data_IF_461919143479
#
_entry.id   IF_461919143479
#
_cell.length_a   1.000
_cell.length_b   1.000
_cell.length_c   1.000
_cell.angle_alpha   90.00
_cell.angle_beta   90.00
_cell.angle_gamma   90.00
#
_symmetry.space_group_name_H-M   'P 1'
#
loop_
_entity.id
_entity.type
_entity.pdbx_description
1 polymer ?
#
# COMPACT_ATOMS: atom_id res chain seq x y z
N UNK A 1 14.11 -2.47 6.98
CA UNK A 1 13.86 -2.21 5.30
C UNK A 1 13.54 -0.76 4.34
N UNK A 2 13.97 -0.99 3.31
CA UNK A 2 13.96 0.11 2.50
C UNK A 2 13.35 0.11 1.04
N UNK A 3 12.96 0.58 0.87
CA UNK A 3 12.12 0.85 -1.10
C UNK A 3 13.59 1.79 -1.62
N UNK A 4 13.91 1.29 -2.76
CA UNK A 4 14.79 2.20 -3.92
C UNK A 4 14.32 2.27 -4.77
N UNK A 5 15.00 2.94 -6.25
CA UNK A 5 14.37 3.69 -7.36
C UNK A 5 15.76 3.12 -8.17
N UNK A 6 15.61 2.42 -8.95
CA UNK A 6 16.56 1.57 -9.58
C UNK A 6 16.42 2.69 -11.03
N UNK A 7 17.03 3.76 -11.14
CA UNK A 7 17.10 4.29 -12.51
C UNK A 7 18.33 3.79 -13.35
N UNK A 8 19.39 3.23 -13.31
CA UNK A 8 20.08 2.41 -13.80
C UNK A 8 20.45 0.96 -13.85
N UNK A 9 20.84 0.48 -14.94
CA UNK A 9 21.09 -1.03 -15.03
C UNK A 9 19.71 -1.79 -14.54
N UNK A 10 18.92 -1.88 -15.06
CA UNK A 10 17.50 -2.41 -14.19
C UNK A 10 18.16 -4.06 -14.87
N UNK A 11 18.39 -4.53 -16.06
CA UNK A 11 18.55 -5.32 -16.28
C UNK A 11 19.45 -6.23 -15.70
N UNK A 12 20.18 -5.73 -14.88
CA UNK A 12 20.89 -6.59 -13.43
C UNK A 12 19.40 -7.50 -12.57
N UNK A 13 18.46 -6.93 -12.80
CA UNK A 13 17.02 -7.67 -12.25
C UNK A 13 16.33 -8.41 -12.66
N UNK A 14 16.79 -8.65 -14.16
CA UNK A 14 16.12 -9.75 -14.82
C UNK A 14 15.79 -10.82 -14.45
N UNK A 15 15.92 -11.28 -13.36
CA UNK A 15 16.04 -12.90 -12.89
C UNK A 15 14.97 -12.85 -11.67
N UNK A 16 14.89 -11.21 -11.20
CA UNK A 16 13.57 -11.19 -10.36
C UNK A 16 12.21 -11.00 -11.31
N UNK A 17 12.65 -9.92 -12.34
CA UNK A 17 11.09 -9.83 -13.47
C UNK A 17 10.62 -10.77 -14.06
N UNK A 18 11.83 -12.28 -14.63
CA UNK A 18 11.14 -13.62 -15.05
C UNK A 18 10.53 -14.32 -13.86
N UNK A 19 10.45 -13.96 -12.49
CA UNK A 19 9.38 -14.66 -11.62
C UNK A 19 7.77 -14.11 -11.98
N UNK A 20 7.74 -13.03 -12.54
CA UNK A 20 6.10 -12.29 -13.16
C UNK A 20 5.91 -12.84 -14.31
N UNK A 21 6.79 -12.01 -14.86
CA UNK A 21 6.49 -12.33 -16.96
C UNK A 21 7.82 -13.35 -17.23
N UNK A 22 7.21 -14.36 -17.53
CA UNK A 22 8.44 -15.78 -18.31
C UNK A 22 8.94 -15.66 -19.16
N UNK A 23 9.05 -14.44 -20.62
CA UNK A 23 9.35 -14.22 -21.52
C UNK A 23 9.73 -12.76 -21.14
N UNK A 24 11.42 -12.73 -21.73
CA UNK A 24 12.52 -11.71 -21.63
C UNK A 24 11.95 -10.26 -22.57
N UNK A 25 11.84 -11.01 -23.54
CA UNK A 25 11.94 -9.96 -24.92
C UNK A 25 10.22 -9.54 -24.33
N UNK A 26 9.42 -9.52 -23.74
CA UNK A 26 7.85 -9.09 -23.33
C UNK A 26 8.27 -7.86 -22.19
N UNK A 27 8.68 -7.87 -21.45
CA UNK A 27 9.20 -7.37 -20.34
C UNK A 27 10.62 -5.90 -21.16
N UNK A 28 11.63 -6.34 -21.98
CA UNK A 28 12.19 -5.41 -22.60
C UNK A 28 11.79 -4.02 -23.32
N UNK A 29 10.57 -4.48 -23.63
CA UNK A 29 9.12 -3.91 -24.29
C UNK A 29 9.12 -2.53 -23.16
N UNK A 30 9.29 -2.54 -22.18
CA UNK A 30 8.82 -1.89 -21.53
C UNK A 30 9.89 -1.23 -20.26
N UNK A 31 11.01 -1.88 -20.35
CA UNK A 31 11.62 -1.92 -18.93
C UNK A 31 12.24 -0.78 -19.10
N UNK A 32 13.42 -0.12 -20.05
CA UNK A 32 14.04 1.60 -20.27
C UNK A 32 13.17 2.42 -19.89
N UNK A 33 11.55 2.56 -19.85
CA UNK A 33 10.81 3.57 -20.46
C UNK A 33 10.33 3.85 -18.99
N UNK A 34 10.44 2.80 -18.58
CA UNK A 34 9.40 2.51 -16.68
C UNK A 34 10.37 2.42 -15.72
N UNK A 35 9.94 3.01 -14.88
CA UNK A 35 10.38 3.43 -13.56
C UNK A 35 10.43 2.12 -12.45
N UNK A 36 11.75 1.72 -11.86
CA UNK A 36 11.78 0.37 -11.34
C UNK A 36 11.74 0.66 -9.66
N UNK A 37 11.63 -0.04 -8.62
CA UNK A 37 11.64 -0.01 -7.04
C UNK A 37 12.26 -1.19 -7.07
N UNK A 38 12.59 -1.57 -5.85
CA UNK A 38 12.89 -2.43 -5.23
C UNK A 38 12.99 -2.28 -3.73
N UNK A 39 12.52 -3.48 -2.67
CA UNK A 39 12.10 -2.89 -1.62
C UNK A 39 13.48 -4.50 -0.95
N UNK A 40 14.29 -3.27 -0.21
CA UNK A 40 15.65 -4.38 0.31
C UNK A 40 14.89 -4.44 1.69
N UNK A 41 15.27 -5.97 2.34
CA UNK A 41 15.29 -5.73 3.40
C UNK A 41 16.61 -6.85 4.14
N UNK A 42 17.30 -6.31 5.30
CA UNK A 42 18.46 -6.97 5.95
C UNK A 42 19.69 -6.87 4.82
N UNK A 43 19.65 -6.17 3.58
CA UNK A 43 20.82 -6.47 2.43
C UNK A 43 20.34 -6.37 1.18
N UNK A 44 19.32 -7.36 1.41
CA UNK A 44 18.81 -8.26 0.11
C UNK A 44 17.58 -7.59 -0.33
N UNK A 45 17.56 -7.99 -1.64
CA UNK A 45 16.56 -7.57 -2.51
C UNK A 45 15.14 -8.50 -2.60
N UNK A 46 14.37 -7.94 -1.57
CA UNK A 46 12.96 -9.45 -1.48
C UNK A 46 12.05 -9.20 -2.59
N UNK A 47 11.63 -8.36 -3.39
CA UNK A 47 10.85 -7.72 -4.40
C UNK A 47 11.01 -6.85 -5.12
N UNK A 48 10.54 -6.44 -6.02
CA UNK A 48 10.80 -5.47 -7.24
C UNK A 48 9.32 -5.56 -8.08
N UNK A 49 9.13 -4.02 -8.66
CA UNK A 49 8.13 -3.85 -9.51
C UNK A 49 8.70 -2.86 -10.78
N UNK A 50 7.65 -2.68 -11.75
CA UNK A 50 7.81 -1.74 -12.80
C UNK A 50 6.66 -1.41 -13.10
N UNK A 51 7.04 0.30 -12.99
CA UNK A 51 5.51 0.89 -13.53
C UNK A 51 5.91 1.91 -14.71
N UNK A 52 4.82 1.91 -15.53
CA UNK A 52 5.04 2.62 -17.10
C UNK A 52 4.17 3.95 -16.54
N UNK A 53 4.29 5.10 -16.87
CA UNK A 53 3.65 6.39 -16.90
C UNK A 53 3.28 6.30 -18.01
N UNK A 54 1.86 6.24 -18.37
CA UNK A 54 1.36 6.36 -19.09
C UNK A 54 0.60 7.76 -20.01
N UNK A 55 -0.37 8.15 -20.96
CA UNK A 55 -0.78 9.40 -21.39
C UNK A 55 -2.03 9.18 -20.31
N UNK A 56 -2.37 10.90 -20.04
CA UNK A 56 -3.75 11.46 -19.43
C UNK A 56 -3.65 11.11 -18.16
N UNK A 57 -2.56 11.34 -17.34
CA UNK A 57 -2.19 11.05 -15.38
C UNK A 57 -2.52 9.29 -15.10
N UNK A 58 -2.27 8.41 -15.85
CA UNK A 58 -2.43 7.09 -15.86
C UNK A 58 -1.24 6.55 -15.77
N UNK A 59 -1.17 5.37 -14.70
CA UNK A 59 0.33 4.34 -15.08
C UNK A 59 -0.39 3.22 -15.08
N UNK A 60 0.67 2.31 -15.24
CA UNK A 60 0.53 1.27 -15.17
C UNK A 60 1.74 -0.13 -14.43
N UNK A 61 1.01 -0.84 -13.68
CA UNK A 61 2.09 -1.73 -13.08
C UNK A 61 2.23 -2.76 -14.01
N UNK A 62 3.49 -2.82 -14.82
CA UNK A 62 3.43 -3.80 -15.89
C UNK A 62 4.61 -4.71 -15.01
N UNK A 63 4.91 -5.08 -13.88
CA UNK A 63 5.51 -6.06 -13.46
C UNK A 63 5.58 -6.04 -11.97
N UNK A 64 5.46 -6.91 -10.97
CA UNK A 64 5.52 -6.94 -9.63
C UNK A 64 5.86 -8.86 -9.32
N UNK A 65 6.98 -8.80 -8.81
CA UNK A 65 7.56 -10.12 -8.41
C UNK A 65 8.57 -9.89 -7.11
N UNK A 66 8.12 -11.13 -6.25
CA UNK A 66 8.64 -11.49 -5.25
C UNK A 66 9.91 -12.89 -4.85
N UNK A 67 10.56 -12.42 -4.43
CA UNK A 67 11.61 -13.93 -4.22
C UNK A 67 10.78 -15.16 -3.75
N UNK A 68 10.68 -15.71 -4.22
CA UNK A 68 9.74 -17.56 -3.62
C UNK A 68 10.13 -17.29 -2.01
N UNK A 69 11.41 -17.45 -1.58
CA UNK A 69 11.37 -17.23 -0.69
C UNK A 69 10.95 -16.20 0.80
N UNK A 70 10.59 -15.19 0.05
CA UNK A 70 10.24 -14.25 0.34
C UNK A 70 8.71 -13.84 0.59
N UNK A 71 8.02 -14.81 -0.65
CA UNK A 71 6.56 -14.79 -0.10
C UNK A 71 5.94 -14.76 1.05
N UNK A 72 4.82 -14.22 0.97
CA UNK A 72 3.69 -14.60 2.07
C UNK A 72 4.22 -13.23 3.46
N UNK A 73 5.43 -12.82 2.98
CA UNK A 73 5.70 -11.52 4.28
C UNK A 73 5.20 -10.41 3.66
N UNK A 74 4.47 -9.69 2.97
CA UNK A 74 3.61 -8.50 2.78
C UNK A 74 4.56 -7.70 1.81
N UNK A 75 5.53 -8.18 1.05
CA UNK A 75 6.88 -6.94 0.06
C UNK A 75 6.08 -6.56 -0.72
N UNK A 76 5.31 -7.65 -1.71
CA UNK A 76 4.27 -7.30 -2.90
C UNK A 76 3.45 -6.26 -2.46
N UNK A 77 2.66 -6.33 -1.37
CA UNK A 77 1.68 -5.33 -0.69
C UNK A 77 1.86 -3.73 -0.74
N UNK A 78 3.30 -3.99 0.28
CA UNK A 78 4.10 -2.81 0.49
C UNK A 78 4.97 -2.23 -0.83
N UNK A 79 5.39 -2.66 -1.72
CA UNK A 79 5.17 -2.03 -2.98
C UNK A 79 4.25 -1.23 -3.61
N UNK A 80 3.31 -1.95 -3.97
CA UNK A 80 2.06 -1.42 -3.97
C UNK A 80 1.86 -0.11 -3.36
N UNK A 81 1.61 -0.34 -2.31
CA UNK A 81 0.95 1.23 -1.42
C UNK A 81 2.09 2.47 -1.76
N UNK A 82 3.23 1.72 -1.78
CA UNK A 82 4.67 2.88 -1.99
C UNK A 82 4.43 3.12 -3.46
N UNK A 83 4.32 3.03 -4.26
CA UNK A 83 4.06 3.04 -5.26
C UNK A 83 2.70 4.21 -5.71
N UNK A 84 1.81 3.75 -5.30
CA UNK A 84 0.47 4.15 -5.74
C UNK A 84 0.38 5.58 -5.05
N UNK A 85 1.33 5.44 -3.42
CA UNK A 85 1.82 6.93 -2.94
C UNK A 85 2.56 7.94 -3.92
N UNK A 86 3.50 7.58 -4.48
CA UNK A 86 4.50 7.96 -5.80
C UNK A 86 4.01 8.33 -6.37
N UNK A 87 2.98 7.51 -7.61
CA UNK A 87 2.45 8.56 -8.09
C UNK A 87 1.18 9.20 -8.14
N UNK A 88 0.69 9.14 -6.75
CA UNK A 88 -0.84 10.06 -6.69
C UNK A 88 -0.82 11.46 -7.06
N UNK A 89 0.25 12.17 -6.88
CA UNK A 89 0.55 13.39 -7.48
C UNK A 89 0.74 13.79 -9.26
N UNK A 90 1.31 12.74 -9.48
CA UNK A 90 1.43 12.49 -10.81
C UNK A 90 0.40 11.96 -11.98
N UNK A 91 -0.35 11.63 -11.24
CA UNK A 91 -1.56 9.68 -11.93
C UNK A 91 -2.56 9.77 -11.21
N UNK A 92 -4.02 9.84 -11.59
CA UNK A 92 -5.26 9.68 -11.34
C UNK A 92 -5.82 8.24 -10.87
N UNK A 93 -5.04 7.59 -11.76
CA UNK A 93 -5.59 5.92 -11.86
C UNK A 93 -4.24 4.92 -12.44
N UNK A 94 -4.25 4.00 -11.22
CA UNK A 94 -2.95 3.26 -11.75
C UNK A 94 -3.95 1.91 -12.23
N UNK A 95 -2.98 1.11 -13.30
CA UNK A 95 -3.83 -0.10 -14.03
C UNK A 95 -2.68 -1.36 -13.25
N UNK A 96 -3.33 -2.17 -13.89
CA UNK A 96 -2.18 -3.92 -13.97
C UNK A 96 -3.14 -4.61 -14.43
N UNK A 97 -2.26 -5.10 -15.26
CA UNK A 97 -2.45 -6.60 -16.42
C UNK A 97 -2.04 -7.82 -15.79
N UNK A 98 -3.09 -8.56 -15.82
CA UNK A 98 -2.64 -9.56 -14.79
C UNK A 98 -3.83 -10.95 -15.68
N UNK A 99 -2.79 -12.51 -15.36
CA UNK A 99 -3.83 -13.49 -16.69
C UNK A 99 -5.31 -14.08 -15.45
N UNK A 100 -6.06 -14.50 -15.76
CA UNK A 100 -7.09 -15.19 -15.29
C UNK A 100 -6.99 -16.30 -13.93
N UNK A 101 -5.74 -15.75 -13.15
CA UNK A 101 -5.57 -16.47 -12.10
C UNK A 101 -6.69 -16.05 -10.75
N UNK A 102 -7.39 -16.32 -10.03
CA UNK A 102 -8.14 -16.47 -8.72
C UNK A 102 -7.03 -15.75 -8.22
N UNK A 103 -6.24 -16.44 -7.58
CA UNK A 103 -5.34 -15.92 -6.41
C UNK A 103 -4.48 -14.94 -6.64
N UNK A 104 -4.36 -14.29 -7.95
CA UNK A 104 -3.59 -13.32 -8.12
C UNK A 104 -4.88 -12.12 -8.35
N UNK A 105 -5.82 -12.02 -8.74
CA UNK A 105 -6.89 -11.12 -8.92
C UNK A 105 -7.35 -10.64 -7.48
N UNK A 106 -7.45 -11.64 -6.34
CA UNK A 106 -7.94 -11.35 -4.98
C UNK A 106 -6.54 -10.58 -4.23
N UNK A 107 -5.59 -10.96 -4.37
CA UNK A 107 -4.13 -9.97 -4.32
C UNK A 107 -4.29 -8.68 -4.35
N UNK A 108 -4.73 -7.97 -5.79
CA UNK A 108 -5.15 -6.97 -5.83
C UNK A 108 -6.02 -6.22 -5.57
N UNK A 109 -6.92 -7.33 -5.96
CA UNK A 109 -8.34 -6.34 -4.63
C UNK A 109 -8.49 -6.74 -3.51
N UNK A 110 -7.39 -7.00 -2.41
CA UNK A 110 -6.97 -6.90 -1.32
C UNK A 110 -5.70 -5.49 -1.43
N UNK A 111 -5.40 -5.11 -2.41
CA UNK A 111 -4.76 -3.92 -2.17
C UNK A 111 -5.80 -2.71 -2.93
N UNK A 112 -6.89 -2.92 -3.23
CA UNK A 112 -7.83 -1.88 -3.58
C UNK A 112 -7.88 -1.82 -4.98
N UNK A 113 -7.76 -2.62 -5.51
CA UNK A 113 -7.72 -2.22 -7.29
C UNK A 113 -9.09 -3.24 -7.73
N UNK A 114 -10.19 -2.80 -8.60
CA UNK A 114 -11.39 -3.01 -8.98
C UNK A 114 -11.44 -3.58 -10.50
N UNK A 115 -11.81 -4.35 -10.90
CA UNK A 115 -11.98 -4.37 -12.53
C UNK A 115 -12.06 -3.54 -12.92
N UNK A 116 -11.60 -3.57 -14.33
CA UNK A 116 -11.48 -2.43 -15.58
C UNK A 116 -11.87 -3.08 -16.62
N UNK A 117 -11.24 -4.08 -17.36
CA UNK A 117 -11.62 -4.23 -18.67
C UNK A 117 -10.59 -5.42 -18.96
N UNK A 118 -10.92 -6.75 -20.00
CA UNK A 118 -10.36 -7.80 -20.53
C UNK A 118 -9.93 -7.71 -21.85
N UNK A 119 -8.60 -8.21 -21.82
CA UNK A 119 -8.04 -7.96 -23.27
C UNK A 119 -8.50 -9.55 -23.70
N UNK A 120 -8.98 -9.89 -24.36
CA UNK A 120 -9.35 -11.32 -24.84
C UNK A 120 -7.57 -12.19 -25.84
N UNK A 121 -7.69 -13.20 -25.00
CA UNK A 121 -6.63 -14.24 -26.21
C UNK A 121 -4.86 -13.27 -26.04
N UNK A 122 -4.78 -12.42 -24.92
CA UNK A 122 -3.62 -11.75 -24.69
C UNK A 122 -2.08 -13.22 -24.66
N UNK A 123 -2.52 -13.64 -23.76
CA UNK A 123 -1.40 -14.31 -23.42
C UNK A 123 -1.48 -15.38 -24.63
N UNK A 124 -2.20 -15.61 -25.39
CA UNK A 124 -2.29 -16.84 -26.47
C UNK A 124 -1.63 -16.14 -27.52
N UNK A 125 -1.85 -14.27 -27.75
CA UNK A 125 -1.29 -13.83 -29.15
C UNK A 125 -0.22 -13.79 -28.90
N UNK A 126 0.48 -12.87 -27.71
CA UNK A 126 1.61 -12.38 -27.57
C UNK A 126 3.14 -13.15 -27.04
N UNK A 127 2.54 -14.59 -26.59
CA UNK A 127 3.76 -15.30 -25.87
C UNK A 127 4.05 -16.78 -26.87
N UNK A 128 5.19 -16.78 -27.07
CA UNK A 128 5.59 -17.67 -27.70
C UNK A 128 4.92 -19.24 -27.26
N UNK A 129 4.79 -19.34 -26.03
CA UNK A 129 4.66 -20.76 -25.27
C UNK A 129 3.73 -20.52 -24.44
N UNK A 130 2.92 -21.66 -24.05
CA UNK A 130 1.43 -21.34 -23.36
C UNK A 130 2.18 -21.12 -21.83
N UNK A 131 1.38 -19.95 -21.18
CA UNK A 131 1.96 -19.78 -19.96
C UNK A 131 0.56 -20.21 -18.51
N UNK A 132 0.92 -21.34 -17.66
CA UNK A 132 0.40 -21.76 -16.90
C UNK A 132 0.70 -20.84 -15.19
N UNK A 133 -0.07 -20.51 -14.69
CA UNK A 133 -0.32 -20.13 -13.26
C UNK A 133 -1.30 -20.88 -12.34
N UNK A 134 -0.79 -21.29 -11.02
CA UNK A 134 -1.38 -22.61 -10.56
C UNK A 134 -1.80 -23.54 -11.42
N UNK A 135 -1.56 -23.95 -12.29
CA UNK A 135 -2.57 -24.96 -12.86
C UNK A 135 -2.93 -24.82 -14.01
N UNK A 136 -3.69 -23.43 -14.05
CA UNK A 136 -4.45 -22.63 -15.19
C UNK A 136 -3.43 -22.25 -16.04
N UNK A 137 -4.31 -22.51 -17.28
CA UNK A 137 -3.69 -22.00 -18.59
C UNK A 137 -3.79 -20.42 -18.57
N UNK A 138 -3.15 -19.38 -18.97
CA UNK A 138 -3.62 -18.33 -19.40
C UNK A 138 -4.00 -17.97 -20.62
N UNK A 139 -5.04 -17.14 -21.10
CA UNK A 139 -5.65 -16.74 -22.14
C UNK A 139 -5.90 -15.36 -22.01
N UNK A 140 -6.60 -15.02 -20.97
CA UNK A 140 -7.04 -13.05 -21.63
C UNK A 140 -5.99 -12.35 -20.08
N UNK A 141 -6.05 -11.47 -20.62
CA UNK A 141 -5.30 -10.33 -19.50
C UNK A 141 -6.58 -9.70 -19.30
N UNK A 142 -6.28 -9.87 -17.46
CA UNK A 142 -7.58 -8.96 -16.91
C UNK A 142 -7.10 -7.81 -16.70
N UNK A 143 -7.28 -6.33 -16.87
CA UNK A 143 -7.19 -5.19 -16.17
C UNK A 143 -7.95 -4.88 -15.14
N UNK A 144 -6.90 -4.73 -13.92
CA UNK A 144 -7.63 -4.11 -12.92
C UNK A 144 -7.16 -2.52 -12.56
N UNK A 145 -7.88 -1.73 -12.06
CA UNK A 145 -7.66 -0.41 -11.73
C UNK A 145 -7.58 0.17 -10.34
N UNK A 146 -6.96 0.92 -9.78
CA UNK A 146 -7.23 1.48 -8.85
C UNK A 146 -6.92 3.18 -8.96
N UNK A 147 -8.10 3.94 -8.20
CA UNK A 147 -7.91 4.96 -8.03
C UNK A 147 -6.43 5.54 -7.24
N UNK A 148 -5.71 6.80 -7.68
CA UNK A 148 -4.85 7.01 -7.30
C UNK A 148 -5.36 8.48 -6.28
N UNK A 149 -5.70 8.65 -5.23
CA UNK A 149 -6.39 9.61 -4.75
C UNK A 149 -5.02 10.59 -4.24
N UNK A 150 -4.76 11.72 -4.56
CA UNK A 150 -4.01 13.17 -4.68
C UNK A 150 -3.95 13.48 -3.84
N UNK A 151 -5.25 13.50 -3.11
CA UNK A 151 -5.57 14.01 -1.49
C UNK A 151 -5.72 13.08 -0.85
N UNK A 152 -4.54 13.18 0.67
CA UNK A 152 -5.30 12.54 1.56
C UNK A 152 -6.63 13.08 2.66
N UNK A 153 -7.36 12.18 2.28
CA UNK A 153 -8.56 12.50 3.23
C UNK A 153 -7.92 12.64 4.83
N UNK A 154 -7.84 13.83 5.11
CA UNK A 154 -7.45 14.61 6.47
C UNK A 154 -8.35 13.60 7.73
N UNK A 155 -9.85 13.73 7.45
CA UNK A 155 -10.92 13.85 8.00
C UNK A 155 -10.75 11.92 8.26
N UNK A 156 -10.51 11.39 7.11
CA UNK A 156 -10.51 9.92 7.53
C UNK A 156 -9.15 9.34 8.32
N UNK A 157 -7.80 9.74 7.66
CA UNK A 157 -6.94 9.70 9.12
C UNK A 157 -7.23 9.99 10.50
N UNK A 158 -7.72 11.57 10.79
CA UNK A 158 -8.02 11.48 11.52
C UNK A 158 -8.82 10.81 12.74
N UNK A 159 -9.93 10.06 11.48
CA UNK A 159 -10.61 9.52 12.83
C UNK A 159 -10.61 8.21 12.94
N UNK A 160 -8.88 7.66 12.09
CA UNK A 160 -8.77 6.69 12.49
C UNK A 160 -7.72 6.74 13.78
N UNK A 161 -7.15 7.30 13.41
CA UNK A 161 -5.95 7.87 14.37
C UNK A 161 -6.72 8.29 16.04
N UNK A 162 -7.87 8.81 16.19
CA UNK A 162 -7.95 9.23 16.80
C UNK A 162 -9.01 8.05 17.73
N UNK A 163 -9.23 7.06 16.77
CA UNK A 163 -10.02 5.73 17.15
C UNK A 163 -9.22 4.96 17.88
N UNK A 164 -7.97 4.51 17.50
CA UNK A 164 -6.35 3.87 17.96
C UNK A 164 -6.22 4.82 19.46
N UNK A 165 -6.06 6.33 19.55
CA UNK A 165 -5.92 6.78 20.89
C UNK A 165 -6.79 6.63 21.55
N UNK A 166 -8.34 6.77 21.32
CA UNK A 166 -9.52 6.25 22.43
C UNK A 166 -9.18 4.59 22.75
N UNK A 167 -9.11 3.65 21.99
CA UNK A 167 -8.94 2.50 22.28
C UNK A 167 -7.80 2.45 23.53
N UNK A 168 -6.43 2.61 22.89
CA UNK A 168 -5.31 2.82 24.07
C UNK A 168 -5.42 3.75 25.18
N UNK A 169 -5.93 5.11 25.49
CA UNK A 169 -6.49 5.92 26.49
C UNK A 169 -7.53 4.97 27.56
N UNK A 170 -8.65 4.42 26.62
CA UNK A 170 -9.32 3.57 27.49
C UNK A 170 -9.18 2.31 28.24
N UNK A 171 -7.77 1.81 27.49
CA UNK A 171 -7.45 0.61 28.10
C UNK A 171 -5.58 0.69 28.88
N UNK A 172 -6.32 2.48 29.63
CA UNK A 172 -4.86 2.48 30.49
C UNK A 172 -3.64 2.78 30.26
N UNK A 173 -3.59 3.53 28.65
CA UNK A 173 -2.00 3.59 27.52
C UNK A 173 -1.43 5.00 28.76
N UNK A 174 -0.33 5.02 28.74
CA UNK A 174 0.30 6.44 28.87
C UNK A 174 -0.32 7.57 28.45
N UNK A 175 -0.51 8.75 28.42
CA UNK A 175 -0.68 10.37 27.76
C UNK A 175 -0.13 10.36 26.48
N UNK A 176 1.83 10.06 26.50
CA UNK A 176 2.84 10.21 26.06
C UNK A 176 2.55 9.09 24.68
N UNK A 177 1.84 7.79 25.09
CA UNK A 177 2.12 6.64 24.21
C UNK A 177 0.74 7.18 23.49
N UNK A 178 -0.46 7.55 23.59
CA UNK A 178 -1.29 7.81 22.93
C UNK A 178 -1.14 8.87 21.72
N UNK A 179 -0.55 9.94 22.76
CA UNK A 179 -0.17 11.38 20.97
C UNK A 179 0.88 10.57 20.46
N UNK A 180 2.15 9.97 20.61
CA UNK A 180 2.56 9.14 19.97
C UNK A 180 2.16 8.65 19.05
N UNK A 181 1.28 7.62 19.16
CA UNK A 181 0.56 6.60 18.23
C UNK A 181 -0.31 7.50 16.99
N UNK A 182 -1.25 8.71 17.71
CA UNK A 182 -2.02 9.21 16.37
C UNK A 182 -1.04 10.16 15.74
N UNK A 183 -0.08 10.32 16.49
CA UNK A 183 0.76 11.34 15.44
C UNK A 183 1.32 10.40 14.77
N UNK A 184 1.69 9.05 14.53
CA UNK A 184 2.51 8.00 14.15
C UNK A 184 1.58 7.69 12.97
N UNK A 185 0.57 7.75 12.84
CA UNK A 185 -0.60 7.25 12.19
C UNK A 185 -1.08 8.04 11.53
N UNK A 186 -1.31 9.64 11.56
CA UNK A 186 -1.03 10.78 11.10
C UNK A 186 0.15 11.27 9.81
N UNK A 187 1.01 10.84 10.26
CA UNK A 187 2.21 10.93 9.81
C UNK A 187 2.75 9.89 8.54
N UNK A 188 1.92 9.30 8.58
CA UNK A 188 2.02 7.81 8.23
C UNK A 188 1.05 7.82 6.64
N UNK A 189 0.56 8.46 6.57
CA UNK A 189 -0.82 9.23 5.34
C UNK A 189 -0.27 10.62 5.35
N UNK A 190 0.94 11.00 5.26
CA UNK A 190 1.30 12.53 5.34
C UNK A 190 0.63 13.78 5.40
N UNK A 191 -0.44 13.65 6.43
CA UNK A 191 -1.03 14.77 6.70
C UNK A 191 -0.08 15.70 7.81
N UNK A 192 0.17 16.78 6.95
CA UNK A 192 1.51 17.84 7.14
C UNK A 192 1.34 18.17 8.68
N UNK A 193 0.50 18.21 9.31
CA UNK A 193 0.24 19.51 10.47
C UNK A 193 -1.06 18.19 11.19
N UNK A 194 -0.49 18.29 12.57
CA UNK A 194 -1.33 17.29 13.18
C UNK A 194 -1.33 17.93 14.65
N UNK A 195 -1.79 18.61 15.46
CA UNK A 195 -1.84 18.87 16.91
C UNK A 195 -2.68 18.07 17.61
N UNK A 196 -2.29 17.77 18.88
CA UNK A 196 -2.69 16.46 19.94
C UNK A 196 -2.97 17.55 21.45
N UNK A 197 -4.27 17.57 21.81
CA UNK A 197 -4.28 17.58 23.21
C UNK A 197 -4.79 16.60 24.33
N UNK A 198 -4.34 15.88 25.13
CA UNK A 198 -4.59 14.75 25.29
C UNK A 198 -5.02 14.86 27.02
N UNK A 199 -5.88 14.60 27.31
CA UNK A 199 -6.22 14.53 28.58
C UNK A 199 -6.82 12.89 29.80
N UNK A 200 -6.54 12.57 30.83
CA UNK A 200 -7.11 11.52 30.83
C UNK A 200 -8.79 11.12 30.61
N UNK A 201 -9.90 11.49 29.71
CA UNK A 201 -11.18 11.25 29.85
C UNK A 201 -10.94 12.06 28.59
N UNK A 202 -10.30 12.59 27.78
CA UNK A 202 -10.41 13.25 26.30
C UNK A 202 -9.16 13.26 25.35
N UNK A 203 -9.67 13.35 24.25
CA UNK A 203 -8.29 13.64 22.72
C UNK A 203 -8.90 14.37 22.30
N UNK A 204 -8.09 16.26 21.58
CA UNK A 204 -8.47 16.52 20.59
C UNK A 204 -7.37 16.17 19.76
N UNK A 205 -7.79 16.48 18.46
CA UNK A 205 -7.00 16.22 17.56
C UNK A 205 -7.51 17.24 16.51
N UNK A 206 -5.96 18.18 16.01
CA UNK A 206 -6.37 18.97 14.56
C UNK A 206 -5.37 18.77 13.80
N UNK A 207 -5.77 18.61 13.01
CA UNK A 207 -4.96 18.42 11.28
C UNK A 207 -5.46 18.78 10.43
N UNK A 208 -3.90 19.44 9.49
CA UNK A 208 -4.50 19.83 7.86
C UNK A 208 -3.64 19.90 7.53
N UNK A 209 -3.45 20.16 5.40
CA UNK A 209 -3.13 19.50 4.22
C UNK A 209 -2.89 20.78 4.01
N UNK A 210 -2.43 22.04 3.99
CA UNK A 210 -2.36 23.18 3.71
C UNK A 210 -3.00 23.95 2.91
N UNK A 211 -3.85 23.27 2.76
CA UNK A 211 -4.77 24.15 1.34
C UNK A 211 -6.32 23.70 1.79
N UNK A 212 -6.92 23.06 2.39
CA UNK A 212 -7.73 22.98 3.30
C UNK A 212 -7.97 23.59 4.91
N UNK A 213 -9.35 23.84 5.03
CA UNK A 213 -9.52 24.64 6.89
C UNK A 213 -8.91 23.27 7.63
N UNK A 214 -8.61 23.56 8.56
CA UNK A 214 -8.10 22.50 9.82
C UNK A 214 -9.24 21.69 10.19
N UNK A 215 -8.92 20.02 10.04
CA UNK A 215 -9.90 19.41 10.44
C UNK A 215 -9.87 18.93 12.24
N UNK A 216 -10.61 19.29 13.23
CA UNK A 216 -10.73 18.99 14.48
C UNK A 216 -11.81 18.42 14.52
N UNK A 217 -11.23 17.51 15.68
CA UNK A 217 -12.32 16.52 16.63
C UNK A 217 -11.95 16.43 17.61
N UNK A 218 -13.15 16.29 18.33
CA UNK A 218 -12.77 15.56 19.68
C UNK A 218 -13.13 14.16 20.52
N UNK A 219 -12.65 13.71 21.45
CA UNK A 219 -13.81 12.83 21.56
C UNK A 219 -13.54 12.50 23.10
N UNK A 220 -14.71 12.24 24.16
CA UNK A 220 -14.67 12.11 25.06
C UNK A 220 -14.72 10.20 25.52
N UNK A 221 -14.10 10.34 26.43
CA UNK A 221 -13.59 8.73 26.84
C UNK A 221 -13.88 8.29 28.21
N UNK A 222 -14.83 7.22 28.38
CA UNK A 222 -15.19 7.53 29.81
C UNK A 222 -13.72 6.47 30.44
N UNK A 223 -13.79 6.67 31.39
CA UNK A 223 -12.60 5.60 32.37
C UNK A 223 -13.16 4.02 31.99
N UNK A 224 -11.78 2.95 32.23
CA UNK A 224 -12.27 1.85 32.01
C UNK A 224 -11.02 1.10 33.03
N UNK A 225 -11.06 -0.26 32.76
CA UNK A 225 -10.08 -1.23 33.64
C UNK A 225 -9.22 -1.52 32.55
N UNK A 226 -7.45 -1.05 33.04
CA UNK A 226 -6.30 -1.45 31.85
C UNK A 226 -6.21 -2.74 31.65
N UNK A 227 -6.21 -2.51 30.08
CA UNK A 227 -5.90 -3.84 29.57
C UNK A 227 -4.18 -4.10 28.24
N UNK A 228 -3.76 -4.21 28.93
CA UNK A 228 -2.11 -4.28 28.31
C UNK A 228 -2.14 -4.87 27.08
N UNK A 229 -3.01 -6.02 26.68
CA UNK A 229 -2.89 -6.68 25.88
C UNK A 229 -3.71 -5.80 24.80
N UNK A 230 -4.64 -5.43 24.47
CA UNK A 230 -5.20 -4.55 23.87
C UNK A 230 -4.22 -3.12 23.47
N UNK A 231 -3.47 -2.54 24.11
CA UNK A 231 -2.57 -1.65 23.98
C UNK A 231 -1.51 -2.30 23.22
N UNK A 232 -0.73 -3.24 23.33
CA UNK A 232 0.14 -3.65 23.07
C UNK A 232 -0.42 -3.88 21.05
N UNK A 233 -1.43 -4.66 20.92
CA UNK A 233 -2.17 -4.78 19.65
C UNK A 233 -2.52 -3.50 18.67
N UNK A 234 -2.89 -2.52 19.57
CA UNK A 234 -3.25 -1.10 18.66
C UNK A 234 -1.64 -0.49 18.53
N UNK A 235 -0.59 -0.55 18.87
CA UNK A 235 0.71 -0.40 19.37
C UNK A 235 1.76 -1.17 17.87
N UNK A 236 0.79 -2.19 17.69
CA UNK A 236 1.59 -3.40 16.54
C UNK A 236 0.97 -2.74 15.79
N UNK A 237 -0.20 -2.54 15.45
CA UNK A 237 -1.23 -2.19 14.15
C UNK A 237 -0.60 -0.62 13.85
N UNK A 238 -0.21 0.48 14.72
CA UNK A 238 0.01 1.64 14.16
C UNK A 238 1.69 1.31 13.77
N UNK A 239 2.35 0.70 13.98
CA UNK A 239 3.81 0.14 13.30
C UNK A 239 3.53 -0.45 11.80
N UNK A 240 2.68 -1.19 11.47
CA UNK A 240 2.69 -1.72 10.41
C UNK A 240 1.92 -0.75 9.21
N UNK A 241 0.82 0.15 9.74
CA UNK A 241 0.35 1.44 9.32
C UNK A 241 1.77 2.04 8.70
N UNK A 242 2.61 2.74 9.91
CA UNK A 242 3.74 3.17 9.67
C UNK A 242 4.89 2.51 8.69
N UNK A 243 4.50 0.83 9.07
CA UNK A 243 5.44 0.35 7.90
C UNK A 243 4.61 0.02 6.33
N UNK A 244 3.23 1.12 6.06
CA UNK A 244 2.77 0.79 4.45
C UNK A 244 2.63 -0.60 4.60
N UNK A 245 2.07 -1.22 5.47
CA UNK A 245 2.06 -2.66 5.48
C UNK A 245 0.29 -2.87 5.21
N UNK A 246 -0.74 -1.71 6.02
CA UNK A 246 -2.08 -1.69 6.12
C UNK A 246 -2.74 -0.65 5.67
N UNK A 247 -3.85 -0.54 4.94
CA UNK A 247 -4.94 0.35 4.29
C UNK A 247 -5.64 1.36 5.48
N UNK A 248 -5.74 2.45 5.47
CA UNK A 248 -7.52 2.79 6.00
C UNK A 248 -7.94 2.24 6.43
N UNK A 249 -8.76 1.91 5.64
CA UNK A 249 -10.03 0.71 5.53
C UNK A 249 -9.70 -0.78 6.41
N UNK A 250 -8.79 -1.69 6.48
CA UNK A 250 -8.02 -2.72 6.92
C UNK A 250 -7.89 -1.98 8.49
N UNK A 251 -6.95 -1.10 8.45
CA UNK A 251 -6.70 -0.39 10.05
C UNK A 251 -7.97 -0.44 10.40
N UNK A 252 -8.98 0.35 9.90
CA UNK A 252 -10.49 0.65 10.30
C UNK A 252 -11.50 -0.65 11.12
N UNK A 253 -11.05 -1.49 10.38
CA UNK A 253 -11.60 -2.86 10.34
C UNK A 253 -10.98 -3.70 11.98
N UNK A 254 -9.27 -3.26 11.64
CA UNK A 254 -8.98 -4.55 13.13
C UNK A 254 -8.78 -3.17 14.31
N UNK A 255 -9.19 -2.14 14.08
CA UNK A 255 -10.04 -1.15 15.86
C UNK A 255 -11.30 -1.51 16.07
N UNK A 256 -12.08 -2.56 15.31
CA UNK A 256 -13.52 -2.59 15.62
C UNK A 256 -13.49 -3.67 16.40
#
# INVERSE_FOLDING_TARGET
MKIQQITRNKDEYMDMLLLADPQEDMIEKYLDQSDMFVLVNGGDVCSVCVVEQLKNRKCELKNLATRTEERGKGYAKHLIYYICEYYSNTCDVMYVGTGNCKRTLEFYEQCGFIHSHIVANFFTENYKEPIYHDGVRLTDMIYLKKQLDSEVDVKKVVDLALEAGRILLKNGAEIFRVDETITRICNSFHVEYVDTFILSHGIFVSAENGVEEAYTKVKQIPLSSSHLGIVAEVNELSREIAGGFVSIEEAKERLR
#
